data_IF_644750726061
#
_entry.id   IF_644750726061
#
_cell.length_a   1.000
_cell.length_b   1.000
_cell.length_c   1.000
_cell.angle_alpha   90.00
_cell.angle_beta   90.00
_cell.angle_gamma   90.00
#
_symmetry.space_group_name_H-M   'P 1'
#
loop_
_entity.id
_entity.type
_entity.pdbx_description
1 polymer ?
#
# COMPACT_ATOMS: atom_id res chain seq x y z
N UNK A 1 7.48 -6.17 4.90
CA UNK A 1 5.69 -6.19 4.02
C UNK A 1 5.40 -4.95 3.44
N UNK A 2 5.94 -3.50 4.21
CA UNK A 2 5.77 -2.66 3.17
C UNK A 2 6.18 -2.63 1.89
N UNK A 3 7.39 -2.85 1.42
CA UNK A 3 7.48 -2.73 -0.42
C UNK A 3 6.47 -3.77 -0.92
N UNK A 4 6.16 -5.02 -0.37
CA UNK A 4 4.97 -6.11 -0.65
C UNK A 4 3.73 -4.78 -1.70
N UNK A 5 3.41 -4.40 0.13
CA UNK A 5 2.31 -3.18 -0.18
C UNK A 5 2.17 -2.33 -1.17
N UNK A 6 3.79 -1.79 -1.17
CA UNK A 6 4.03 -0.56 -2.17
C UNK A 6 3.48 -1.09 -3.47
N UNK A 7 3.83 -2.38 -3.69
CA UNK A 7 4.37 -3.24 -5.28
C UNK A 7 1.98 -2.91 -5.39
N UNK A 8 1.87 -3.53 -4.89
CA UNK A 8 0.59 -4.21 -4.86
C UNK A 8 -0.41 -2.41 -4.89
N UNK A 9 0.43 -1.73 -4.41
CA UNK A 9 -0.85 -0.33 -4.80
C UNK A 9 -0.35 0.63 -5.88
N UNK A 10 0.68 -0.33 -6.80
CA UNK A 10 0.88 0.13 -8.38
C UNK A 10 -0.33 0.58 -8.96
N UNK A 11 -1.37 0.09 -8.97
CA UNK A 11 -2.76 0.11 -9.31
C UNK A 11 -3.70 0.64 -7.58
N UNK A 12 -4.46 1.31 -7.43
CA UNK A 12 -5.76 1.23 -6.53
C UNK A 12 -6.14 0.25 -6.17
N UNK A 13 -6.09 -0.13 -4.51
CA UNK A 13 -7.25 -1.20 -4.65
C UNK A 13 -7.64 -0.79 -3.08
N UNK A 14 -8.71 -1.65 -3.11
CA UNK A 14 -9.31 -1.47 -1.30
C UNK A 14 -8.68 -2.73 -0.90
N UNK A 15 -8.54 -2.63 0.81
CA UNK A 15 -7.42 -3.38 2.02
C UNK A 15 -8.13 -5.04 1.57
N UNK A 16 -8.92 -5.25 1.29
CA UNK A 16 -9.64 -6.51 0.97
C UNK A 16 -8.69 -6.99 -0.93
N UNK A 17 -9.01 -5.91 -1.55
CA UNK A 17 -7.92 -6.18 -2.57
C UNK A 17 -6.22 -6.02 -2.55
N UNK A 18 -6.12 -5.72 -1.79
CA UNK A 18 -4.66 -5.95 -1.43
C UNK A 18 -4.36 -7.10 -0.58
N UNK A 19 -4.78 -7.54 0.58
CA UNK A 19 -5.01 -8.50 1.29
C UNK A 19 -5.11 -9.74 0.35
N UNK A 20 -6.15 -10.05 -0.88
CA UNK A 20 -6.07 -10.80 -1.85
C UNK A 20 -5.00 -11.15 -2.93
N UNK A 21 -4.52 -9.93 -3.46
CA UNK A 21 -3.39 -9.85 -4.26
C UNK A 21 -1.90 -10.36 -3.78
N UNK A 22 -2.01 -10.25 -1.96
CA UNK A 22 -1.16 -10.43 -1.72
C UNK A 22 -0.69 -12.02 -0.88
N UNK A 23 -2.26 -12.20 -0.92
CA UNK A 23 -2.70 -13.83 -0.35
C UNK A 23 -1.94 -13.55 1.52
N UNK A 24 -2.50 -12.60 1.65
CA UNK A 24 -2.17 -12.78 3.60
C UNK A 24 -3.47 -12.45 4.11
N UNK A 25 -3.51 -12.56 5.45
CA UNK A 25 -4.77 -12.08 6.47
C UNK A 25 -4.35 -10.72 6.67
N UNK A 26 -5.91 -9.77 6.28
CA UNK A 26 -6.31 -8.63 6.86
C UNK A 26 -5.22 -7.75 8.35
N UNK A 27 -4.25 -8.36 9.10
CA UNK A 27 -4.06 -7.92 10.10
C UNK A 27 -2.53 -7.56 9.79
N UNK A 28 -2.43 -8.91 8.71
CA UNK A 28 -0.69 -8.18 8.43
C UNK A 28 -0.51 -6.75 7.67
N UNK A 29 -1.94 -6.62 6.57
CA UNK A 29 -2.26 -5.37 6.05
C UNK A 29 -2.18 -3.99 6.46
N UNK A 30 -3.04 -4.17 7.69
CA UNK A 30 -3.78 -3.16 7.94
C UNK A 30 -2.55 -1.71 8.99
N UNK A 31 -1.67 -2.46 9.88
CA UNK A 31 -0.88 -2.07 10.94
C UNK A 31 0.19 -1.15 9.54
N UNK A 32 0.91 -2.35 8.46
CA UNK A 32 1.50 -1.38 7.65
C UNK A 32 1.02 -0.55 6.44
N UNK A 33 0.07 -0.83 6.24
CA UNK A 33 -0.75 0.20 5.26
C UNK A 33 -1.03 1.66 6.28
N UNK A 34 -1.41 1.34 7.53
CA UNK A 34 -1.28 2.72 8.22
C UNK A 34 -0.20 3.26 8.30
N UNK A 35 0.70 2.38 8.36
CA UNK A 35 2.27 3.37 8.80
C UNK A 35 2.64 3.82 7.04
N UNK A 36 2.44 3.24 6.52
CA UNK A 36 2.71 3.97 4.56
C UNK A 36 1.71 5.44 4.75
N UNK A 37 0.59 5.45 5.19
CA UNK A 37 -0.38 6.46 5.40
C UNK A 37 0.14 7.43 6.07
N UNK A 38 0.75 7.15 7.04
CA UNK A 38 1.09 8.30 7.80
C UNK A 38 2.72 8.88 7.60
N UNK A 39 3.53 7.86 6.90
CA UNK A 39 4.63 8.08 6.32
C UNK A 39 4.36 8.82 4.68
N UNK A 40 2.85 9.55 4.34
CA UNK A 40 2.78 9.98 3.19
C UNK A 40 3.05 9.34 2.17
N UNK A 41 3.60 8.40 2.44
CA UNK A 41 3.70 6.96 0.78
C UNK A 41 2.31 6.33 0.33
N UNK A 42 1.62 6.47 1.08
CA UNK A 42 -0.05 5.92 0.46
C UNK A 42 -1.43 7.19 0.57
N UNK A 43 -2.02 7.18 0.60
CA UNK A 43 -3.21 7.88 0.40
C UNK A 43 -4.59 7.12 -0.07
N UNK A 44 -5.30 7.17 0.59
CA UNK A 44 -6.87 6.92 0.90
C UNK A 44 -7.77 7.49 0.61
N UNK A 45 -8.42 7.62 -0.77
CA UNK A 45 -9.94 8.23 -0.91
C UNK A 45 -11.29 6.92 -1.06
N UNK A 46 -12.27 7.17 -0.47
CA UNK A 46 -13.31 6.08 -0.25
C UNK A 46 -12.89 4.34 -0.42
N UNK A 47 -12.08 4.84 0.70
CA UNK A 47 -11.66 3.06 0.75
C UNK A 47 -11.22 2.33 -0.10
N UNK A 48 -10.70 3.19 -0.97
CA UNK A 48 -9.53 2.88 -2.02
C UNK A 48 -8.33 3.10 -1.90
N UNK A 49 -6.84 2.45 -1.84
CA UNK A 49 -5.82 2.54 -1.44
C UNK A 49 -4.44 2.79 -2.60
N UNK A 50 -4.11 4.06 -2.49
CA UNK A 50 -3.39 4.20 -4.17
C UNK A 50 -2.09 4.78 -3.19
N UNK A 51 -1.10 4.60 -4.14
CA UNK A 51 0.23 5.68 -3.79
C UNK A 51 0.58 6.87 -4.12
N UNK A 52 0.92 7.95 -3.24
CA UNK A 52 1.39 9.28 -3.41
C UNK A 52 2.75 9.50 -4.41
N UNK A 53 3.09 10.74 -4.94
CA UNK A 53 4.17 10.61 -5.14
C UNK A 53 5.30 10.31 -4.95
N UNK A 54 5.23 10.35 -3.29
CA UNK A 54 6.33 10.04 -2.29
C UNK A 54 6.34 8.50 -2.54
N UNK A 55 5.41 7.80 -2.74
CA UNK A 55 5.28 6.21 -2.66
C UNK A 55 5.88 5.79 -4.06
N UNK A 56 5.59 6.62 -5.25
CA UNK A 56 6.46 6.27 -6.51
C UNK A 56 7.32 5.88 -6.50
N UNK A 57 8.02 7.11 -6.09
CA UNK A 57 9.58 7.51 -5.98
C UNK A 57 10.53 6.57 -4.91
N UNK A 58 9.71 5.95 -4.11
CA UNK A 58 10.19 5.17 -2.97
C UNK A 58 10.56 3.37 -3.75
N UNK A 59 9.47 3.39 -4.41
CA UNK A 59 9.80 1.99 -5.31
C UNK A 59 10.64 1.98 -6.08
N UNK A 60 11.18 2.88 -6.66
CA UNK A 60 12.39 3.19 -8.05
C UNK A 60 13.38 3.53 -7.31
N UNK A 61 13.84 3.61 -6.38
CA UNK A 61 14.90 3.78 -5.33
C UNK A 61 15.12 2.17 -4.64
N UNK A 62 14.40 1.66 -4.43
CA UNK A 62 13.94 0.27 -4.10
C UNK A 62 13.98 -1.26 -5.22
N UNK A 63 14.33 -0.69 -6.51
CA UNK A 63 14.33 -1.59 -7.46
C UNK A 63 15.93 -1.56 -8.50
#
# INVERSE_FOLDING_TARGET
MAAAILRALRTPRTMEGVCEYLRVPIYRVRSTVRELFEAGLVVEDDGVYGLTDGGRGRLEQDA
#
